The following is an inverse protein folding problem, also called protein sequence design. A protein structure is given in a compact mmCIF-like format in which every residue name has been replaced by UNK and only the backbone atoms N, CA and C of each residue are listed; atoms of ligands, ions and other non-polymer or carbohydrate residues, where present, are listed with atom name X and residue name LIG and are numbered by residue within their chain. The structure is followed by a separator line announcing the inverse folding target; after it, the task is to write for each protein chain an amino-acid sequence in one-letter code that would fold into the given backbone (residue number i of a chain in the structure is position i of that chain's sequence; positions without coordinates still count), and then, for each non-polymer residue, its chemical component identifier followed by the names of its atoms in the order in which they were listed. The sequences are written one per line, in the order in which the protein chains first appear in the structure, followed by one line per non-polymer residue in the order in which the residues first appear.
data_IF_692157951604
#
_entry.id   IF_692157951604
#
_cell.length_a   1.000
_cell.length_b   1.000
_cell.length_c   1.000
_cell.angle_alpha   90.00
_cell.angle_beta   90.00
_cell.angle_gamma   90.00
#
_symmetry.space_group_name_H-M   'P 1'
#
loop_
_entity.id
_entity.type
_entity.pdbx_description
1 polymer ?
#
# COMPACT_ATOMS: atom_id res chain seq x y z
N UNK A 1 3.49 -13.82 4.56
CA UNK A 1 2.24 -14.72 4.03
C UNK A 1 2.33 -14.66 2.15
N UNK A 2 2.00 -12.98 1.74
CA UNK A 2 2.44 -12.71 0.09
C UNK A 2 3.53 -13.72 -0.59
N UNK A 3 4.66 -14.29 0.27
CA UNK A 3 5.79 -14.54 -0.44
C UNK A 3 5.31 -15.97 -0.63
N UNK A 4 4.81 -16.29 0.42
CA UNK A 4 4.70 -17.86 0.22
C UNK A 4 3.08 -17.98 -0.61
N UNK A 5 2.73 -17.37 -1.01
CA UNK A 5 1.54 -17.74 -2.29
C UNK A 5 1.98 -17.48 -3.41
N UNK A 6 3.08 -16.57 -3.20
CA UNK A 6 3.94 -16.63 -4.74
C UNK A 6 4.49 -17.68 -4.94
N UNK A 7 5.10 -18.45 -4.18
CA UNK A 7 6.13 -20.01 -4.50
C UNK A 7 4.77 -20.86 -4.42
N UNK A 8 3.11 -20.85 -3.86
CA UNK A 8 2.91 -21.97 -4.52
C UNK A 8 2.10 -21.13 -5.54
N UNK A 9 1.30 -20.50 -5.92
CA UNK A 9 1.11 -20.50 -7.04
C UNK A 9 1.81 -19.64 -8.59
N UNK A 10 3.11 -19.38 -8.50
CA UNK A 10 4.17 -19.08 -9.28
C UNK A 10 4.43 -17.99 -10.08
N UNK A 11 3.34 -16.86 -8.91
CA UNK A 11 3.23 -15.16 -9.39
C UNK A 11 2.90 -14.75 -7.88
N UNK A 12 3.35 -13.43 -7.36
CA UNK A 12 3.08 -12.73 -6.98
C UNK A 12 1.36 -12.58 -6.34
N UNK A 13 1.29 -11.99 -5.59
CA UNK A 13 -0.69 -11.95 -5.05
C UNK A 13 -0.43 -10.71 -5.54
N UNK A 14 -1.85 -9.84 -5.64
CA UNK A 14 -2.42 -8.27 -5.42
C UNK A 14 -2.85 -8.31 -3.84
N UNK A 15 -2.65 -6.95 -3.37
CA UNK A 15 -2.85 -7.06 -2.24
C UNK A 15 -3.76 -5.44 -2.22
N UNK A 16 -5.00 -5.97 -1.49
CA UNK A 16 -5.81 -4.68 -1.14
C UNK A 16 -5.89 -5.00 0.42
N UNK A 17 -5.41 -3.10 0.89
CA UNK A 17 -5.85 -2.80 2.12
C UNK A 17 -6.47 -1.87 2.41
N UNK A 18 -7.62 -2.05 3.43
CA UNK A 18 -8.19 -0.80 3.64
C UNK A 18 -7.25 -0.09 4.56
N UNK A 19 -7.01 1.05 4.67
CA UNK A 19 -6.71 2.02 5.41
C UNK A 19 -5.59 1.53 6.33
N UNK A 20 -4.66 0.93 6.02
CA UNK A 20 -3.63 -0.07 6.38
C UNK A 20 -2.63 1.05 7.50
N UNK A 21 -2.42 2.25 6.97
CA UNK A 21 -1.68 3.23 8.00
C UNK A 21 -2.06 4.02 9.18
N UNK A 22 -3.72 3.60 9.06
CA UNK A 22 -4.06 5.20 9.95
C UNK A 22 -4.56 4.46 11.08
N UNK A 23 -3.68 3.93 12.28
CA UNK A 23 -3.90 3.59 13.80
C UNK A 23 -2.02 3.72 13.90
N UNK A 24 -1.32 3.86 12.89
CA UNK A 24 0.38 3.65 12.80
C UNK A 24 0.53 5.06 13.19
N UNK A 25 1.75 4.91 14.12
CA UNK A 25 2.87 6.06 14.30
C UNK A 25 4.09 6.34 12.89
N UNK A 26 4.36 6.99 12.77
CA UNK A 26 5.52 7.29 12.02
C UNK A 26 6.55 6.16 11.82
N UNK A 27 7.07 5.45 12.82
CA UNK A 27 8.16 4.51 12.70
C UNK A 27 7.34 3.24 12.16
N UNK A 28 6.32 3.05 12.70
CA UNK A 28 5.23 1.86 12.09
C UNK A 28 4.37 1.91 10.82
N UNK A 29 4.21 3.08 10.50
CA UNK A 29 3.79 3.21 8.73
C UNK A 29 5.79 3.62 7.83
N UNK A 30 6.69 3.85 8.53
CA UNK A 30 7.74 3.51 7.56
C UNK A 30 7.78 2.44 7.29
N UNK A 31 8.12 1.26 8.74
CA UNK A 31 8.33 -0.28 8.92
C UNK A 31 7.52 -1.19 7.82
N UNK A 32 6.12 -0.13 7.42
CA UNK A 32 5.13 -0.81 6.96
C UNK A 32 5.08 -0.59 5.36
N UNK A 33 5.70 0.66 5.22
CA UNK A 33 5.67 0.85 3.55
C UNK A 33 7.42 0.28 2.95
N UNK A 34 8.25 0.04 3.76
CA UNK A 34 9.40 -0.78 4.04
C UNK A 34 9.16 -2.47 3.37
N UNK A 35 8.28 -2.68 4.20
CA UNK A 35 7.82 -4.26 3.70
C UNK A 35 7.46 -4.62 2.53
N UNK A 36 5.86 -3.54 2.56
CA UNK A 36 5.33 -3.63 1.07
C UNK A 36 5.94 -3.76 -0.03
N UNK A 37 7.09 -2.66 0.13
CA UNK A 37 8.31 -2.62 -1.02
C UNK A 37 8.93 -3.90 -1.31
N UNK A 38 9.34 -4.88 -0.19
CA UNK A 38 10.65 -5.32 -0.39
C UNK A 38 9.58 -7.04 -0.66
N UNK A 39 8.05 -6.92 -0.21
CA UNK A 39 7.32 -7.79 -0.82
C UNK A 39 7.14 -8.65 -2.12
N UNK A 40 7.34 -7.43 -2.97
CA UNK A 40 7.30 -7.73 -4.47
C UNK A 40 5.46 -8.23 -4.83
N UNK A 41 4.96 -8.07 -4.17
CA UNK A 41 3.42 -7.90 -4.20
C UNK A 41 3.17 -6.70 -5.14
N UNK A 42 1.80 -6.45 -5.84
CA UNK A 42 1.69 -5.23 -6.39
C UNK A 42 0.46 -4.91 -5.14
N UNK A 43 0.85 -4.20 -4.59
CA UNK A 43 -0.17 -3.14 -3.34
C UNK A 43 -1.36 -2.59 -3.93
N UNK A 44 -2.63 -2.28 -3.76
CA UNK A 44 -3.46 -1.20 -3.49
C UNK A 44 -3.82 -1.08 -2.47
N UNK A 45 -4.10 0.29 -1.48
CA UNK A 45 -3.99 0.59 -0.38
C UNK A 45 -4.86 2.23 -0.23
N UNK A 46 -6.06 2.13 0.31
CA UNK A 46 -6.63 3.64 0.68
C UNK A 46 -6.03 3.69 2.35
N UNK A 47 -5.98 5.58 2.00
CA UNK A 47 -5.85 6.07 3.09
C UNK A 47 -6.61 7.60 3.26
N UNK A 48 -7.04 7.91 4.42
CA UNK A 48 -7.54 9.65 4.48
C UNK A 48 -6.96 10.64 4.71
N UNK A 49 -5.54 10.52 4.58
CA UNK A 49 -4.80 11.45 4.79
C UNK A 49 -3.51 11.18 4.10
N UNK A 50 -2.96 12.46 3.16
CA UNK A 50 -1.45 12.49 2.29
C UNK A 50 -0.61 12.09 3.18
N UNK A 51 -0.39 12.33 4.15
CA UNK A 51 0.91 12.37 5.14
C UNK A 51 1.22 10.77 5.60
N UNK A 52 -0.27 10.07 5.67
CA UNK A 52 -0.20 8.53 5.84
C UNK A 52 0.84 8.01 4.78
N UNK A 53 0.92 8.19 3.63
CA UNK A 53 1.81 8.05 2.23
C UNK A 53 2.73 8.06 2.13
N UNK A 54 3.39 8.86 2.87
CA UNK A 54 4.71 9.48 3.20
C UNK A 54 5.67 8.20 2.79
N UNK A 55 5.19 7.14 3.31
CA UNK A 55 6.33 5.63 3.63
C UNK A 55 6.12 4.87 2.39
N UNK A 56 5.23 5.32 1.57
CA UNK A 56 5.43 5.09 0.11
C UNK A 56 5.77 5.39 -1.39
N UNK A 57 7.02 6.22 -0.86
CA UNK A 57 7.82 6.32 -1.97
C UNK A 57 7.64 6.70 -3.23
N UNK A 58 7.91 6.39 -4.02
CA UNK A 58 7.40 6.24 -5.82
C UNK A 58 5.80 5.87 -6.28
N UNK A 59 5.08 5.47 -5.03
CA UNK A 59 4.00 5.27 -5.26
C UNK A 59 2.73 5.76 -6.19
N UNK A 60 2.28 5.20 -7.04
CA UNK A 60 1.11 6.10 -8.01
C UNK A 60 -0.04 6.39 -6.56
N UNK A 61 -0.35 7.72 -6.82
CA UNK A 61 -1.36 8.13 -5.85
C UNK A 61 -2.73 8.60 -6.44
N UNK A 62 -4.13 8.03 -6.17
CA UNK A 62 -5.09 8.74 -6.48
C UNK A 62 -5.55 9.51 -5.62
N UNK A 63 -6.60 10.57 -5.80
CA UNK A 63 -7.50 10.98 -5.04
C UNK A 63 -9.09 10.42 -5.23
N UNK A 64 -9.81 9.96 -4.47
CA UNK A 64 -11.02 9.41 -5.32
C UNK A 64 -11.82 10.40 -4.77
N UNK A 65 -13.01 11.30 -5.26
CA UNK A 65 -14.35 12.19 -4.87
C UNK A 65 -14.72 12.44 -6.28
N UNK A 66 -15.78 13.22 -6.12
CA UNK A 66 -17.05 13.57 -6.77
C UNK A 66 -17.55 12.48 -7.72
N UNK A 67 -17.31 11.22 -7.38
CA UNK A 67 -17.20 9.86 -8.54
C UNK A 67 -16.33 10.15 -9.37
N UNK A 68 -15.41 10.49 -9.59
CA UNK A 68 -13.79 10.56 -9.87
C UNK A 68 -13.02 10.07 -9.58
N UNK A 69 -11.95 9.27 -10.09
CA UNK A 69 -10.17 8.99 -9.95
C UNK A 69 -9.65 10.27 -10.68
N UNK A 70 -8.11 11.19 -9.92
CA UNK A 70 -8.08 11.92 -10.02
C UNK A 70 -6.54 11.60 -9.61
N UNK A 71 -5.48 11.31 -10.57
CA UNK A 71 -4.03 11.63 -10.31
C UNK A 71 -3.63 12.66 -9.69
N UNK A 72 -2.68 12.14 -8.63
CA UNK A 72 -1.86 13.15 -7.26
C UNK A 72 -0.89 13.93 -7.62
#
# INVERSE_FOLDING_TARGET
HAALVAISRGAAPVLLLDEPFVHLDAAHRSALGEALHRGGAQVFCTATERDQLAALGDAAIWTVGEGALRRA
#
